data_IF_025238752268
#
_entry.id   IF_025238752268
#
_cell.length_a   1.000
_cell.length_b   1.000
_cell.length_c   1.000
_cell.angle_alpha   90.00
_cell.angle_beta   90.00
_cell.angle_gamma   90.00
#
_symmetry.space_group_name_H-M   'P 1'
#
loop_
_entity.id
_entity.type
_entity.pdbx_description
1 polymer ?
#
# COMPACT_ATOMS: atom_id res chain seq x y z
N UNK A 1 -19.12 45.85 30.60
CA UNK A 1 -18.53 44.96 30.74
C UNK A 1 -18.51 43.31 30.75
N UNK A 2 -19.10 42.55 29.88
CA UNK A 2 -19.13 41.17 30.02
C UNK A 2 -18.74 40.67 28.59
N UNK A 3 -17.80 39.43 28.35
CA UNK A 3 -17.58 39.24 27.58
C UNK A 3 -18.56 38.10 26.64
N UNK A 4 -18.80 38.24 25.40
CA UNK A 4 -19.40 36.71 24.90
C UNK A 4 -18.57 36.01 24.16
N UNK A 5 -18.54 34.69 24.80
CA UNK A 5 -17.72 33.83 24.97
C UNK A 5 -18.55 32.83 23.62
N UNK A 6 -17.75 33.21 22.54
CA UNK A 6 -18.84 32.25 21.38
C UNK A 6 -17.13 31.36 21.13
N UNK A 7 -17.41 30.31 21.98
CA UNK A 7 -16.87 29.13 21.69
C UNK A 7 -17.23 28.37 20.15
N UNK A 8 -16.51 28.58 19.35
CA UNK A 8 -16.42 27.93 17.98
C UNK A 8 -15.77 26.80 18.14
N UNK A 9 -16.78 25.70 18.56
CA UNK A 9 -16.46 24.08 18.66
C UNK A 9 -15.85 23.92 17.25
N UNK A 10 -14.39 23.91 16.86
CA UNK A 10 -14.14 23.49 15.27
C UNK A 10 -14.33 22.03 16.03
N UNK A 11 -15.30 21.49 15.24
CA UNK A 11 -15.57 19.96 15.07
C UNK A 11 -14.06 19.37 13.87
N UNK A 12 -13.73 19.17 14.80
CA UNK A 12 -12.21 17.91 14.33
C UNK A 12 -13.20 16.73 13.41
N UNK A 13 -13.73 17.02 12.55
CA UNK A 13 -13.86 15.69 11.58
C UNK A 13 -12.71 15.10 11.72
N UNK A 14 -12.39 14.29 12.43
CA UNK A 14 -11.66 13.08 12.35
C UNK A 14 -12.60 12.06 11.58
N UNK A 15 -12.07 11.99 10.11
CA UNK A 15 -12.33 11.29 9.41
C UNK A 15 -11.66 9.97 10.06
N UNK A 16 -12.10 8.99 10.43
CA UNK A 16 -11.74 7.39 11.20
C UNK A 16 -12.14 7.17 9.91
N UNK A 17 -10.94 7.15 8.81
CA UNK A 17 -10.26 6.59 7.55
C UNK A 17 -10.41 5.01 8.19
N UNK A 18 -11.66 4.19 7.95
CA UNK A 18 -11.87 3.11 8.22
C UNK A 18 -10.46 2.06 7.29
N UNK A 19 -9.63 1.94 7.63
CA UNK A 19 -8.10 1.87 7.75
C UNK A 19 -8.38 0.07 6.81
N UNK A 20 -9.11 -0.20 6.10
CA UNK A 20 -9.43 -1.42 5.53
C UNK A 20 -8.19 -2.33 5.16
N UNK A 21 -8.65 -4.00 5.30
CA UNK A 21 -7.44 -4.90 5.29
C UNK A 21 -6.51 -4.84 4.03
N UNK A 22 -5.37 -5.11 3.76
CA UNK A 22 -4.78 -5.32 2.45
C UNK A 22 -5.14 -6.25 1.80
N UNK A 23 -6.04 -7.22 1.78
CA UNK A 23 -6.94 -7.85 1.36
C UNK A 23 -7.90 -7.25 0.44
N UNK A 24 -8.52 -6.13 0.48
CA UNK A 24 -9.56 -5.76 0.19
C UNK A 24 -9.26 -4.45 -0.72
N UNK A 25 -8.15 -4.16 -0.87
CA UNK A 25 -7.27 -3.22 -1.79
C UNK A 25 -8.02 -3.36 -3.64
N UNK A 26 -8.34 -4.05 -3.80
CA UNK A 26 -9.19 -5.00 -5.21
C UNK A 26 -10.35 -3.83 -5.13
N UNK A 27 -11.18 -3.54 -4.28
CA UNK A 27 -12.65 -3.41 -4.39
C UNK A 27 -12.76 -1.52 -4.81
N UNK A 28 -12.57 -0.43 -3.57
CA UNK A 28 -12.48 0.62 -2.84
C UNK A 28 -11.65 1.69 -2.90
N UNK A 29 -10.03 1.03 -2.25
CA UNK A 29 -9.76 2.12 -2.22
C UNK A 29 -8.86 2.75 -3.22
N UNK A 30 -8.76 2.69 -4.43
CA UNK A 30 -7.57 3.10 -4.81
C UNK A 30 -7.96 5.13 -4.47
N UNK A 31 -8.46 5.66 -3.77
CA UNK A 31 -8.71 6.95 -4.18
C UNK A 31 -8.64 7.36 -2.98
N UNK A 32 -7.01 7.87 -2.58
CA UNK A 32 -6.91 9.26 -2.69
C UNK A 32 -6.31 9.85 -4.20
N UNK A 33 -7.21 10.32 -4.57
CA UNK A 33 -6.74 10.83 -6.21
C UNK A 33 -5.26 10.05 -6.92
N UNK A 34 -6.20 9.04 -7.30
CA UNK A 34 -4.73 7.76 -7.83
C UNK A 34 -3.47 8.41 -8.46
N UNK A 35 -3.79 9.35 -9.64
CA UNK A 35 -2.81 10.23 -10.23
C UNK A 35 -1.96 11.27 -9.11
N UNK A 36 -2.75 11.96 -7.98
CA UNK A 36 -1.28 12.45 -6.75
C UNK A 36 -0.52 11.12 -6.25
N UNK A 37 -1.15 9.86 -6.05
CA UNK A 37 -0.42 9.57 -4.96
C UNK A 37 0.67 8.50 -5.83
N UNK A 38 0.13 8.16 -7.52
CA UNK A 38 1.37 7.97 -8.53
C UNK A 38 2.25 8.69 -8.55
N UNK A 39 2.65 10.06 -8.91
CA UNK A 39 2.96 11.27 -8.62
C UNK A 39 3.84 11.24 -7.92
N UNK A 40 3.76 11.31 -6.35
CA UNK A 40 4.24 11.20 -5.06
C UNK A 40 5.18 9.98 -4.79
N UNK A 41 4.82 8.43 -5.64
CA UNK A 41 5.37 7.50 -5.80
C UNK A 41 6.52 7.45 -7.10
N UNK A 42 6.26 7.90 -7.72
CA UNK A 42 7.37 8.00 -8.69
C UNK A 42 8.46 9.05 -8.39
N UNK A 43 7.83 10.03 -7.62
CA UNK A 43 8.79 11.17 -7.28
C UNK A 43 9.74 11.04 -5.86
N UNK A 44 9.15 10.38 -5.21
CA UNK A 44 9.98 9.87 -4.03
C UNK A 44 11.34 8.05 -4.11
N UNK A 45 10.91 7.59 -5.23
CA UNK A 45 11.45 6.26 -5.94
C UNK A 45 12.24 7.06 -7.24
N UNK A 46 12.39 7.93 -7.38
CA UNK A 46 13.28 8.28 -8.55
C UNK A 46 13.24 7.89 -9.98
N UNK A 47 11.64 7.59 -9.98
CA UNK A 47 11.17 6.67 -11.05
C UNK A 47 10.60 7.59 -12.24
N UNK A 48 10.57 7.03 -13.52
CA UNK A 48 9.99 7.88 -14.88
C UNK A 48 8.44 8.21 -14.86
N UNK A 49 8.20 9.28 -15.29
CA UNK A 49 6.56 9.87 -15.05
C UNK A 49 6.03 8.90 -16.50
N UNK A 50 6.81 8.54 -17.42
CA UNK A 50 6.22 7.22 -18.09
C UNK A 50 5.72 6.07 -17.46
N UNK A 51 6.50 5.49 -16.77
CA UNK A 51 6.06 4.62 -15.87
C UNK A 51 4.79 4.58 -14.88
N UNK A 52 4.25 3.04 -14.84
CA UNK A 52 2.93 3.25 -13.74
C UNK A 52 1.48 3.77 -14.66
N UNK A 53 0.68 3.96 -15.95
CA UNK A 53 -0.12 4.48 -16.66
C UNK A 53 -1.21 4.63 -15.36
N UNK A 54 -2.54 5.57 -15.26
CA UNK A 54 -2.77 5.80 -13.94
C UNK A 54 -3.70 4.94 -14.46
N UNK A 55 -4.66 5.09 -16.21
CA UNK A 55 -5.61 3.72 -16.20
C UNK A 55 -5.37 2.35 -16.03
N UNK A 56 -4.33 1.73 -16.26
CA UNK A 56 -3.97 0.20 -15.91
C UNK A 56 -3.28 0.13 -14.86
N UNK A 57 -3.27 0.95 -14.08
CA UNK A 57 -1.97 0.73 -12.63
C UNK A 57 -2.79 -0.66 -12.35
N UNK A 58 -3.79 -0.77 -11.83
CA UNK A 58 -4.72 -1.99 -11.46
C UNK A 58 -4.26 -3.49 -12.30
N UNK A 59 -4.32 -3.22 -13.33
CA UNK A 59 -4.06 -4.35 -14.36
C UNK A 59 -2.59 -4.92 -14.44
N UNK A 60 -1.69 -3.96 -14.14
CA UNK A 60 -0.56 -4.23 -14.21
C UNK A 60 0.02 -4.68 -13.47
N UNK A 61 -0.41 -4.21 -11.65
CA UNK A 61 -0.46 -4.86 -10.46
C UNK A 61 -0.86 -6.57 -9.96
N UNK A 62 -2.09 -7.05 -10.97
CA UNK A 62 -2.47 -7.93 -10.54
C UNK A 62 -1.67 -8.92 -11.63
N UNK A 63 -1.24 -8.48 -13.23
CA UNK A 63 -0.29 -9.19 -13.64
C UNK A 63 0.95 -9.61 -12.68
N UNK A 64 1.44 -8.37 -12.08
CA UNK A 64 3.04 -8.64 -11.40
C UNK A 64 2.93 -9.69 -10.08
N UNK A 65 1.56 -10.00 -9.72
CA UNK A 65 1.15 -10.82 -8.93
C UNK A 65 1.51 -12.42 -8.74
N UNK A 66 1.16 -12.07 -10.12
CA UNK A 66 1.41 -14.04 -11.16
C UNK A 66 2.24 -14.29 -11.66
N UNK A 67 3.50 -13.61 -11.35
CA UNK A 67 4.64 -13.54 -11.62
C UNK A 67 5.37 -13.95 -10.62
N UNK A 68 6.74 -14.72 -10.65
CA UNK A 68 7.45 -14.84 -9.83
C UNK A 68 8.37 -13.79 -9.59
N UNK A 69 8.79 -13.58 -8.09
CA UNK A 69 9.10 -12.39 -7.40
C UNK A 69 10.24 -11.72 -8.87
N UNK A 70 11.30 -12.49 -8.62
CA UNK A 70 12.72 -12.63 -9.71
C UNK A 70 12.33 -11.91 -11.42
N UNK A 71 11.11 -12.09 -11.67
CA UNK A 71 10.78 -11.73 -13.29
C UNK A 71 9.45 -10.18 -12.97
N UNK A 72 9.56 -9.43 -11.75
CA UNK A 72 8.95 -8.36 -11.16
C UNK A 72 10.09 -7.66 -11.11
N UNK A 73 10.06 -6.75 -12.26
CA UNK A 73 11.23 -5.14 -12.19
C UNK A 73 11.49 -4.42 -10.89
N UNK A 74 12.54 -4.30 -10.30
CA UNK A 74 12.58 -3.82 -8.71
C UNK A 74 11.60 -2.39 -8.54
N UNK A 75 11.94 -1.20 -9.77
CA UNK A 75 11.35 -0.33 -10.33
C UNK A 75 9.98 -0.46 -9.29
N UNK A 76 8.99 -1.50 -9.88
CA UNK A 76 7.69 -1.50 -9.68
C UNK A 76 7.47 -2.25 -8.41
N UNK A 77 8.53 -3.34 -7.94
CA UNK A 77 8.11 -3.37 -6.48
C UNK A 77 8.76 -1.95 -5.23
N UNK A 78 9.72 -1.37 -5.41
CA UNK A 78 9.25 -0.17 -5.05
C UNK A 78 8.43 0.86 -5.43
N UNK A 79 7.86 0.96 -5.96
CA UNK A 79 6.48 1.65 -6.77
C UNK A 79 5.49 1.54 -5.31
N UNK A 80 5.18 0.02 -5.56
CA UNK A 80 4.45 -0.65 -4.52
C UNK A 80 5.02 -0.26 -3.25
N UNK A 81 5.97 -0.32 -2.79
CA UNK A 81 6.80 -0.20 -1.42
C UNK A 81 6.11 1.16 -1.17
N UNK A 82 6.37 2.07 -2.08
CA UNK A 82 5.80 3.89 -1.71
C UNK A 82 4.27 3.35 -1.19
N UNK A 83 3.82 3.14 -2.38
CA UNK A 83 1.99 3.43 -2.26
C UNK A 83 1.70 2.08 -1.09
N UNK A 84 2.30 1.31 -0.92
CA UNK A 84 1.85 0.48 0.58
C UNK A 84 2.34 1.70 1.97
N UNK A 85 2.83 2.21 1.93
CA UNK A 85 3.58 3.19 3.42
C UNK A 85 2.61 4.54 3.07
N UNK A 86 2.11 4.62 1.81
CA UNK A 86 1.56 6.11 1.71
C UNK A 86 0.12 5.87 2.40
N UNK A 87 -0.35 4.37 1.87
CA UNK A 87 -1.60 4.37 2.21
C UNK A 87 -1.94 3.93 3.65
N UNK A 88 -0.63 3.39 4.59
CA UNK A 88 -0.88 2.95 5.81
C UNK A 88 -1.10 1.70 5.88
N UNK A 89 -0.71 0.82 4.82
CA UNK A 89 -0.79 -0.54 4.94
C UNK A 89 0.79 -0.97 5.38
N UNK A 90 2.04 -0.53 5.12
CA UNK A 90 3.19 -1.12 6.00
C UNK A 90 4.02 0.30 6.24
N UNK A 91 4.27 0.01 7.66
CA UNK A 91 5.67 1.02 8.29
C UNK A 91 6.85 1.05 7.83
N UNK A 92 7.94 1.19 8.41
CA UNK A 92 9.24 1.61 8.14
C UNK A 92 9.84 0.29 8.98
N UNK A 93 11.07 -0.34 8.20
CA UNK A 93 11.53 -1.27 8.68
C UNK A 93 10.99 -2.88 8.40
N UNK A 94 10.32 -2.86 7.16
CA UNK A 94 9.60 -4.06 6.44
C UNK A 94 8.63 -4.00 7.73
N UNK A 95 7.61 -3.82 8.29
CA UNK A 95 6.35 -4.42 9.07
C UNK A 95 5.36 -3.53 8.55
N UNK A 96 4.11 -4.46 8.80
CA UNK A 96 2.81 -3.82 8.87
C UNK A 96 2.37 -2.95 10.16
N UNK A 97 1.35 -2.33 9.81
CA UNK A 97 0.66 -2.12 10.64
C UNK A 97 -0.20 -2.84 11.17
N UNK A 98 -0.27 -2.58 12.93
CA UNK A 98 -0.96 -4.04 13.29
C UNK A 98 -2.51 -3.81 13.03
N UNK A 99 -3.15 -2.45 13.06
CA UNK A 99 -4.37 -2.08 13.25
C UNK A 99 -5.46 -2.40 11.88
N UNK A 100 -6.27 -3.59 12.09
CA UNK A 100 -7.20 -4.24 11.70
C UNK A 100 -6.62 -5.01 10.65
N UNK A 101 -5.22 -5.87 10.86
CA UNK A 101 -4.51 -7.16 10.44
C UNK A 101 -4.67 -8.32 11.42
N UNK A 102 -5.30 -9.53 10.40
CA UNK A 102 -5.24 -10.52 11.24
C UNK A 102 -3.79 -11.49 11.19
N UNK A 103 -4.19 -13.15 11.61
CA UNK A 103 -2.97 -13.94 12.14
C UNK A 103 -2.30 -14.32 10.69
N UNK A 104 -3.48 -14.50 9.75
CA UNK A 104 -2.68 -14.89 8.30
C UNK A 104 -1.74 -13.43 7.63
N UNK A 105 -2.51 -12.23 8.16
CA UNK A 105 -1.44 -10.83 7.77
C UNK A 105 0.11 -11.21 8.02
N UNK A 106 0.19 -11.27 9.01
CA UNK A 106 0.87 -11.39 10.73
C UNK A 106 2.00 -13.25 9.64
N UNK A 107 1.17 -13.96 9.29
CA UNK A 107 1.63 -14.65 8.68
C UNK A 107 2.94 -14.09 7.35
N UNK A 108 2.39 -13.36 6.60
CA UNK A 108 2.78 -13.15 5.47
C UNK A 108 3.64 -12.07 5.62
N UNK A 109 3.74 -11.03 6.96
CA UNK A 109 4.63 -10.31 7.27
C UNK A 109 5.97 -11.28 7.45
N UNK A 110 5.65 -12.42 8.19
CA UNK A 110 6.93 -13.34 8.43
C UNK A 110 7.45 -13.48 7.44
N UNK A 111 7.14 -14.10 6.80
CA UNK A 111 7.47 -14.90 5.38
C UNK A 111 8.17 -14.25 4.23
N UNK A 112 7.69 -13.00 4.14
CA UNK A 112 8.04 -11.51 3.33
C UNK A 112 9.48 -11.30 4.20
N UNK A 113 9.45 -10.98 5.17
CA UNK A 113 10.73 -10.42 6.23
C UNK A 113 12.24 -11.45 5.58
N UNK A 114 11.57 -13.24 5.99
CA UNK A 114 12.41 -13.69 5.69
C UNK A 114 12.98 -14.14 4.19
N UNK A 115 12.36 -13.61 3.17
CA UNK A 115 12.89 -13.87 1.71
C UNK A 115 13.30 -12.86 1.16
N UNK A 116 12.58 -11.37 1.60
CA UNK A 116 13.45 -9.85 1.33
C UNK A 116 14.39 -9.74 1.48
N UNK A 117 15.85 -10.71 2.62
CA UNK A 117 16.44 -10.00 2.53
C UNK A 117 16.62 -8.85 3.00
N UNK A 118 16.11 -8.00 3.71
CA UNK A 118 15.86 -6.85 4.26
C UNK A 118 16.12 -5.52 2.74
N UNK A 119 15.23 -5.69 2.16
CA UNK A 119 15.20 -5.25 0.59
C UNK A 119 13.37 -5.38 0.87
N UNK A 120 13.36 -3.44 1.25
CA UNK A 120 12.15 -3.16 1.77
C UNK A 120 10.66 -3.49 0.44
N UNK A 121 11.16 -3.01 -0.85
CA UNK A 121 10.89 -3.11 -2.24
C UNK A 121 10.53 -4.58 -2.45
N UNK A 122 11.34 -5.44 -2.20
CA UNK A 122 11.00 -7.27 -2.44
C UNK A 122 10.53 -7.52 -1.15
N UNK A 123 10.22 -6.70 0.10
CA UNK A 123 9.62 -7.46 1.22
C UNK A 123 7.41 -6.48 0.74
N UNK A 124 7.63 -5.46 0.28
CA UNK A 124 6.27 -5.11 -0.27
C UNK A 124 5.80 -5.70 -1.17
N UNK A 125 6.35 -6.27 -2.00
CA UNK A 125 5.86 -7.13 -3.33
C UNK A 125 5.57 -8.80 -2.49
N UNK A 126 6.80 -9.44 -2.19
CA UNK A 126 6.19 -10.69 -1.12
C UNK A 126 4.98 -10.31 0.09
N UNK A 127 5.03 -9.59 0.76
CA UNK A 127 3.88 -9.40 1.14
C UNK A 127 2.81 -9.64 0.91
N UNK A 128 2.18 -8.50 -0.33
CA UNK A 128 1.19 -8.41 -1.14
C UNK A 128 1.05 -10.00 -1.94
N UNK A 129 1.96 -10.50 -2.26
CA UNK A 129 1.62 -11.51 -3.50
C UNK A 129 1.50 -12.80 -2.10
N UNK A 130 2.01 -12.61 -1.39
CA UNK A 130 1.49 -13.54 0.35
C UNK A 130 -0.13 -13.50 0.59
N UNK A 131 -0.44 -12.03 0.59
CA UNK A 131 -1.82 -12.01 0.92
C UNK A 131 -2.94 -12.07 0.32
N UNK A 132 -2.42 -12.24 -1.19
CA UNK A 132 -3.14 -12.21 -2.40
C UNK A 132 -3.15 -13.84 -2.88
N UNK A 133 -2.41 -14.64 -2.35
CA UNK A 133 -2.40 -16.06 -2.24
C UNK A 133 -3.66 -16.74 -2.58
N UNK A 134 -4.82 -16.56 -2.15
CA UNK A 134 -6.00 -17.23 -2.40
C UNK A 134 -6.34 -16.72 -4.06
N UNK A 135 -6.20 -15.61 -4.23
CA UNK A 135 -6.40 -15.31 -5.72
C UNK A 135 -5.42 -15.50 -7.04
N UNK A 136 -4.37 -15.31 -6.25
CA UNK A 136 -3.12 -15.74 -7.26
C UNK A 136 -3.04 -17.17 -7.40
N UNK A 137 -3.23 -18.20 -6.52
CA UNK A 137 -3.29 -19.41 -7.13
C UNK A 137 -4.63 -20.06 -8.03
N UNK A 138 -5.37 -19.40 -7.66
CA UNK A 138 -6.27 -19.91 -8.25
C UNK A 138 -7.05 -19.82 -9.68
N UNK A 139 -6.21 -19.27 -10.78
CA UNK A 139 -6.23 -19.44 -12.09
C UNK A 139 -5.27 -20.14 -12.92
#
# INVERSE_FOLDING_TARGET
MKYWVLTLIALEIITIFSRKNMRTLAEEDWQPSLLALRTKCLEKESLSTYMFPVDDMTELFDTMLHLNSDKVPRDAKCFLRCWLKETGSILDNSSINTEGFDEADRYCEREAKVQSKRDECEFAFLLLKCERAPYVETQ
#
